data_IF_969277750518
#
_entry.id   IF_969277750518
#
_cell.length_a   1.000
_cell.length_b   1.000
_cell.length_c   1.000
_cell.angle_alpha   90.00
_cell.angle_beta   90.00
_cell.angle_gamma   90.00
#
_symmetry.space_group_name_H-M   'P 1'
#
loop_
_entity.id
_entity.type
_entity.pdbx_description
1 polymer ?
#
# COMPACT_ATOMS: atom_id res chain seq x y z
N UNK A 1 26.02 4.41 -23.63
CA UNK A 1 26.37 3.66 -22.23
C UNK A 1 26.73 2.17 -22.94
N UNK A 2 27.62 1.65 -21.87
CA UNK A 2 28.41 0.54 -21.89
C UNK A 2 27.61 -0.88 -21.86
N UNK A 3 26.36 -0.67 -20.92
CA UNK A 3 25.63 -1.73 -20.94
C UNK A 3 25.76 -2.93 -19.65
N UNK A 4 24.87 -3.80 -19.18
CA UNK A 4 24.98 -4.59 -17.87
C UNK A 4 25.67 -5.31 -18.77
N UNK A 5 26.01 -5.99 -19.87
CA UNK A 5 27.32 -7.06 -20.45
C UNK A 5 28.00 -6.38 -21.41
N UNK A 6 28.74 -4.86 -21.08
CA UNK A 6 29.13 -4.25 -22.14
C UNK A 6 29.07 -3.96 -23.34
N UNK A 7 27.97 -5.01 -23.96
CA UNK A 7 27.58 -4.63 -25.82
C UNK A 7 26.44 -3.50 -25.68
N UNK A 8 26.40 -2.85 -25.27
CA UNK A 8 25.39 -1.63 -24.92
C UNK A 8 23.74 -1.72 -24.30
N UNK A 9 23.72 -3.58 -23.89
CA UNK A 9 22.66 -3.45 -23.47
C UNK A 9 22.45 -2.71 -22.03
N UNK A 10 21.43 -1.86 -22.17
CA UNK A 10 21.03 -0.82 -20.68
C UNK A 10 19.94 -1.26 -20.39
N UNK A 11 20.40 -2.03 -18.63
CA UNK A 11 19.24 -2.77 -17.68
C UNK A 11 18.01 -1.00 -17.79
N UNK A 12 16.67 -1.22 -18.19
CA UNK A 12 15.61 -0.61 -17.97
C UNK A 12 14.42 -1.50 -17.08
N UNK A 13 13.96 -0.49 -15.93
CA UNK A 13 13.09 -1.17 -15.17
C UNK A 13 12.39 -0.24 -15.02
N UNK A 14 10.93 -0.39 -14.91
CA UNK A 14 9.68 0.37 -14.55
C UNK A 14 9.00 0.31 -13.46
N UNK A 15 8.25 1.72 -12.95
CA UNK A 15 7.29 1.63 -11.97
C UNK A 15 6.28 2.49 -12.19
N UNK A 16 5.00 1.93 -11.32
CA UNK A 16 3.78 2.69 -11.75
C UNK A 16 3.46 3.06 -10.16
N UNK A 17 2.30 4.04 -10.15
CA UNK A 17 1.82 4.37 -8.86
C UNK A 17 0.32 3.89 -9.17
N UNK A 18 -0.04 2.94 -8.33
CA UNK A 18 -1.23 1.59 -8.40
C UNK A 18 -2.15 2.84 -7.88
N UNK A 19 -3.56 2.03 -8.21
CA UNK A 19 -4.56 2.88 -7.94
C UNK A 19 -5.32 1.46 -7.02
N UNK A 20 -5.35 1.62 -5.53
CA UNK A 20 -6.35 0.81 -5.52
C UNK A 20 -7.30 1.20 -4.56
N UNK A 21 -8.43 0.04 -4.65
CA UNK A 21 -9.87 0.56 -4.96
C UNK A 21 -10.31 0.39 -3.07
N UNK A 22 -10.73 0.85 -2.64
CA UNK A 22 -11.07 0.95 -0.63
C UNK A 22 -12.48 1.53 -0.22
N UNK A 23 -12.17 1.72 0.98
CA UNK A 23 -13.70 1.80 1.69
C UNK A 23 -13.28 2.48 3.09
N UNK A 24 -14.08 3.61 3.40
CA UNK A 24 -13.72 4.21 4.60
C UNK A 24 -14.15 2.96 6.09
N UNK A 25 -15.16 2.00 5.40
CA UNK A 25 -15.79 1.22 6.38
C UNK A 25 -15.60 -0.47 5.89
N UNK A 26 -15.00 -1.04 6.44
CA UNK A 26 -14.88 -2.34 6.81
C UNK A 26 -16.54 -3.48 5.77
N UNK A 27 -16.38 -3.74 4.80
CA UNK A 27 -17.61 -4.23 3.82
C UNK A 27 -17.69 -4.83 2.77
N UNK A 28 -18.15 -6.20 2.64
CA UNK A 28 -17.68 -6.92 1.43
C UNK A 28 -16.87 -7.50 1.17
N UNK A 29 -16.13 -6.99 0.13
CA UNK A 29 -14.27 -7.41 -0.19
C UNK A 29 -13.53 -6.65 0.45
N UNK A 30 -13.95 -5.93 0.85
CA UNK A 30 -13.22 -4.61 1.41
C UNK A 30 -13.11 -4.70 3.22
N UNK A 31 -11.99 -5.81 2.88
CA UNK A 31 -11.61 -6.41 4.67
C UNK A 31 -10.52 -6.26 4.94
N UNK A 32 -9.08 -5.36 4.30
CA UNK A 32 -7.85 -5.38 4.14
C UNK A 32 -7.21 -4.14 4.75
N UNK A 33 -7.00 -3.86 5.78
CA UNK A 33 -7.05 -2.64 6.12
C UNK A 33 -5.60 -1.78 6.08
N UNK A 34 -5.86 -0.64 5.44
CA UNK A 34 -4.27 0.29 5.01
C UNK A 34 -4.10 1.06 6.16
N UNK A 35 -3.28 1.44 6.89
CA UNK A 35 -2.82 1.82 7.83
C UNK A 35 -1.84 3.26 7.92
N UNK A 36 -2.35 4.34 8.78
CA UNK A 36 -1.20 5.12 8.96
C UNK A 36 0.29 4.76 9.88
N UNK A 37 0.74 5.85 10.24
CA UNK A 37 2.08 5.61 10.81
C UNK A 37 1.64 5.51 12.43
N UNK A 38 1.55 4.44 13.27
CA UNK A 38 1.00 4.68 14.60
C UNK A 38 2.00 5.02 15.74
N UNK A 39 1.96 5.64 16.86
CA UNK A 39 2.69 6.06 17.98
C UNK A 39 3.97 5.40 17.73
N UNK A 40 5.38 5.75 17.88
CA UNK A 40 6.61 4.89 18.71
C UNK A 40 6.55 4.89 19.92
N UNK A 41 6.13 3.67 20.41
CA UNK A 41 5.99 3.00 21.37
C UNK A 41 7.55 1.66 21.75
N UNK A 42 8.40 1.96 21.34
CA UNK A 42 8.87 0.97 21.18
C UNK A 42 9.04 0.63 19.73
N UNK A 43 9.89 -1.07 19.84
CA UNK A 43 9.97 -1.81 18.21
C UNK A 43 8.76 -1.81 17.29
N UNK A 44 8.48 -1.18 16.13
CA UNK A 44 7.14 -1.61 15.37
C UNK A 44 6.79 -3.27 15.48
N UNK A 45 5.58 -3.20 15.50
CA UNK A 45 5.06 -5.26 15.16
C UNK A 45 5.59 -5.25 13.54
N UNK A 46 5.35 -6.83 13.35
CA UNK A 46 5.60 -7.47 12.03
C UNK A 46 4.77 -7.63 11.37
N UNK A 47 4.56 -7.40 10.64
CA UNK A 47 3.60 -7.88 9.04
C UNK A 47 2.92 -8.60 9.70
N UNK A 48 2.90 -9.84 9.91
CA UNK A 48 2.36 -10.80 10.32
C UNK A 48 1.42 -10.59 11.89
N UNK A 49 1.96 -10.01 13.01
CA UNK A 49 1.52 -9.68 13.62
C UNK A 49 0.37 -8.43 13.12
N UNK A 50 0.64 -7.41 12.64
CA UNK A 50 -0.25 -6.12 12.20
C UNK A 50 -1.97 -7.10 11.44
N UNK A 51 -1.35 -8.05 11.07
CA UNK A 51 -2.66 -8.97 10.23
C UNK A 51 -3.17 -9.68 10.72
N UNK A 52 -2.98 -10.12 12.07
CA UNK A 52 -3.02 -10.40 13.76
C UNK A 52 -3.90 -9.53 14.26
N UNK A 53 -4.07 -8.46 14.23
CA UNK A 53 -4.49 -7.38 14.84
C UNK A 53 -3.68 -6.83 15.87
N UNK A 54 -2.90 -6.61 15.74
CA UNK A 54 -1.78 -5.71 16.63
C UNK A 54 -1.70 -4.28 16.53
N UNK A 55 -2.22 -3.79 15.70
CA UNK A 55 -2.85 -2.44 15.74
C UNK A 55 -4.30 -2.10 15.90
N UNK A 56 -4.61 -1.51 16.59
CA UNK A 56 -5.75 -0.55 16.76
C UNK A 56 -6.48 -0.34 15.35
N UNK A 57 -7.73 -0.14 15.19
CA UNK A 57 -8.85 0.22 13.98
C UNK A 57 -8.67 1.80 13.82
N UNK A 58 -8.16 2.16 14.89
CA UNK A 58 -8.11 3.78 14.82
C UNK A 58 -6.82 4.37 14.10
N UNK A 59 -6.43 3.73 13.61
CA UNK A 59 -5.13 4.00 12.74
C UNK A 59 -5.19 3.33 11.30
N UNK A 60 -6.72 2.60 11.08
CA UNK A 60 -7.12 2.18 9.55
C UNK A 60 -7.50 3.36 8.72
N UNK A 61 -6.85 4.11 7.86
CA UNK A 61 -7.11 5.13 7.04
C UNK A 61 -7.78 4.54 6.14
N UNK A 62 -8.22 3.45 5.62
CA UNK A 62 -8.72 2.44 4.23
C UNK A 62 -9.08 1.47 4.10
N UNK A 63 -9.74 0.52 3.76
CA UNK A 63 -10.50 -0.75 3.78
C UNK A 63 -10.31 -1.35 2.11
N UNK A 64 -9.03 -1.70 1.66
CA UNK A 64 -8.70 -2.25 0.47
C UNK A 64 -9.48 -3.58 0.06
N UNK A 65 -10.00 -3.87 -1.18
CA UNK A 65 -10.68 -5.39 -1.46
C UNK A 65 -9.28 -6.10 -2.07
N UNK A 66 -7.51 -5.90 -1.54
CA UNK A 66 -6.85 -6.88 -2.30
C UNK A 66 -5.86 -6.86 -1.13
N UNK A 67 -5.07 -7.99 -0.48
CA UNK A 67 -3.62 -7.75 0.19
C UNK A 67 -2.70 -7.52 -0.60
N UNK A 68 -2.87 -7.92 -1.85
CA UNK A 68 -1.81 -8.00 -2.71
C UNK A 68 -1.95 -6.86 -3.48
N UNK A 69 -2.76 -5.90 -3.55
CA UNK A 69 -2.52 -4.35 -3.87
C UNK A 69 -1.84 -3.65 -3.13
N UNK A 70 -1.89 -3.86 -1.33
CA UNK A 70 -1.56 -3.29 -0.14
C UNK A 70 0.03 -3.59 -0.29
N UNK A 71 -0.04 -4.87 -0.57
CA UNK A 71 1.77 -4.97 -0.86
C UNK A 71 2.44 -4.35 -2.13
N UNK A 72 1.60 -4.62 -3.27
CA UNK A 72 2.69 -3.22 -4.36
C UNK A 72 2.62 -2.29 -4.10
N UNK A 73 1.51 -1.68 -2.86
CA UNK A 73 1.75 -0.21 -2.89
C UNK A 73 2.61 0.04 -1.44
N UNK A 74 2.94 -1.11 -0.56
CA UNK A 74 3.82 -0.77 0.65
C UNK A 74 5.66 -1.12 -0.06
N UNK A 75 5.41 -1.58 -1.26
CA UNK A 75 6.98 -2.33 -2.19
C UNK A 75 7.31 -0.54 -2.75
N UNK A 76 5.99 -0.12 -3.32
CA UNK A 76 6.73 1.17 -4.33
C UNK A 76 5.99 2.06 -3.36
N UNK A 77 5.80 2.06 -2.07
CA UNK A 77 5.96 3.33 -1.00
C UNK A 77 4.99 4.32 -0.69
N UNK A 78 4.24 3.91 -2.06
CA UNK A 78 3.26 5.27 -2.39
C UNK A 78 2.05 4.95 -3.37
N UNK A 79 0.60 5.30 -3.36
CA UNK A 79 -0.12 5.09 -3.87
C UNK A 79 -1.44 5.90 -4.19
N UNK A 80 -2.58 5.65 -5.08
CA UNK A 80 -3.58 6.26 -5.09
C UNK A 80 -4.90 5.46 -4.38
N UNK A 81 -5.21 5.94 -3.80
CA UNK A 81 -6.76 5.66 -3.52
C UNK A 81 -7.83 6.02 -3.65
N UNK A 82 -8.80 4.83 -4.29
CA UNK A 82 -10.04 5.40 -4.93
C UNK A 82 -11.15 5.01 -4.05
N UNK A 83 -12.29 5.61 -3.34
CA UNK A 83 -12.92 4.87 -2.49
C UNK A 83 -13.96 5.03 -3.20
N UNK A 84 -14.67 5.26 -4.58
CA UNK A 84 -15.67 4.87 -5.06
C UNK A 84 -16.65 6.02 -4.80
N UNK A 85 -16.73 6.81 -4.40
CA UNK A 85 -17.77 7.64 -3.89
C UNK A 85 -17.95 8.54 -4.57
N UNK A 86 -16.95 9.29 -5.43
CA UNK A 86 -17.23 10.17 -6.64
C UNK A 86 -15.93 11.22 -6.35
N UNK A 87 -15.32 11.17 -4.80
CA UNK A 87 -14.66 11.74 -4.44
C UNK A 87 -13.07 12.09 -5.83
N UNK A 88 -12.09 12.97 -5.24
CA UNK A 88 -10.55 12.88 -5.98
C UNK A 88 -10.06 11.65 -5.32
N UNK A 89 -9.60 11.07 -6.37
CA UNK A 89 -8.04 10.05 -5.66
C UNK A 89 -7.44 10.20 -4.74
N UNK A 90 -7.50 10.02 -3.31
CA UNK A 90 -6.48 10.03 -2.31
C UNK A 90 -5.13 9.95 -2.77
N UNK A 91 -3.92 10.66 -2.33
CA UNK A 91 -2.61 9.94 -2.42
C UNK A 91 -1.98 9.92 -1.24
N UNK A 92 -1.29 8.75 -1.40
CA UNK A 92 -0.81 8.29 0.17
C UNK A 92 1.00 8.18 0.06
N UNK A 93 1.84 8.70 0.37
CA UNK A 93 3.04 8.55 0.56
C UNK A 93 3.70 8.64 2.32
#
# INVERSE_FOLDING_TARGET
>A
MQGADNYGNVQFTGYYTPVVQARHTRQGEFQYPIYRMPPKRGKLPSRASIYAGALSDKYVIAWSNSLMDNFIMDVQGSGYIDFGDGSPLNFFS
#
